data_IF_383174364620
#
_entry.id   IF_383174364620
#
_cell.length_a   1.000
_cell.length_b   1.000
_cell.length_c   1.000
_cell.angle_alpha   90.00
_cell.angle_beta   90.00
_cell.angle_gamma   90.00
#
_symmetry.space_group_name_H-M   'P 1'
#
loop_
_entity.id
_entity.type
_entity.pdbx_description
1 polymer ?
#
# COMPACT_ATOMS: atom_id res chain seq x y z
N UNK A 1 -7.89 24.43 3.32
CA UNK A 1 -7.42 23.04 3.35
C UNK A 1 -7.88 22.11 4.25
N UNK A 2 -8.45 20.97 4.15
CA UNK A 2 -9.16 20.45 4.93
C UNK A 2 -8.19 19.23 5.36
N UNK A 3 -8.13 19.17 7.26
CA UNK A 3 -7.46 18.18 7.73
C UNK A 3 -8.00 16.93 8.30
N UNK A 4 -7.39 15.67 7.80
CA UNK A 4 -7.91 14.68 8.63
C UNK A 4 -6.76 14.28 9.54
N UNK A 5 -7.00 13.94 10.94
CA UNK A 5 -6.32 13.43 11.67
C UNK A 5 -6.76 12.23 12.01
N UNK A 6 -5.87 11.14 11.54
CA UNK A 6 -6.19 9.87 11.84
C UNK A 6 -5.82 9.12 12.90
N UNK A 7 -6.27 7.59 12.93
CA UNK A 7 -6.02 6.91 13.79
C UNK A 7 -6.73 7.61 15.45
N UNK A 8 -8.14 8.12 15.51
CA UNK A 8 -8.29 8.26 16.45
C UNK A 8 -9.01 7.24 17.29
N UNK A 9 -8.66 6.05 16.74
CA UNK A 9 -9.08 4.66 17.60
C UNK A 9 -8.14 4.53 18.47
N UNK A 10 -7.25 5.15 18.69
CA UNK A 10 -5.47 4.70 19.19
C UNK A 10 -5.77 5.85 20.32
N UNK A 11 -6.22 7.18 20.04
CA UNK A 11 -5.59 8.41 20.67
C UNK A 11 -6.89 8.71 22.13
N UNK A 12 -8.22 8.33 21.91
CA UNK A 12 -9.42 8.10 23.05
C UNK A 12 -9.50 9.45 23.46
N UNK A 13 -9.42 9.60 24.43
CA UNK A 13 -9.82 11.02 25.31
C UNK A 13 -8.95 12.01 24.70
N UNK A 14 -7.36 11.55 24.29
CA UNK A 14 -6.49 12.37 24.09
C UNK A 14 -6.06 13.31 23.05
N UNK A 15 -7.17 12.58 21.90
CA UNK A 15 -7.58 13.30 20.48
C UNK A 15 -7.98 14.91 20.66
N UNK A 16 -8.54 15.64 21.86
CA UNK A 16 -9.04 17.06 21.74
C UNK A 16 -8.18 17.81 21.64
N UNK A 17 -6.74 17.88 22.23
CA UNK A 17 -6.01 19.00 21.75
C UNK A 17 -4.94 18.72 20.30
N UNK A 18 -5.01 17.75 19.91
CA UNK A 18 -4.49 17.02 18.98
C UNK A 18 -5.39 17.92 17.96
N UNK A 19 -6.52 17.79 18.00
CA UNK A 19 -7.84 18.53 17.42
C UNK A 19 -7.56 19.49 17.20
N UNK A 20 -7.51 20.56 18.00
CA UNK A 20 -7.33 22.13 18.59
C UNK A 20 -5.79 22.68 18.10
N UNK A 21 -4.49 21.34 17.86
CA UNK A 21 -3.20 21.71 17.89
C UNK A 21 -3.46 21.94 15.88
N UNK A 22 -4.48 21.06 15.02
CA UNK A 22 -4.69 20.58 14.03
C UNK A 22 -5.66 22.25 13.68
N UNK A 23 -6.63 22.56 14.10
CA UNK A 23 -7.19 23.73 13.90
C UNK A 23 -6.84 25.03 13.83
N UNK A 24 -5.96 25.25 14.35
CA UNK A 24 -5.17 26.31 14.57
C UNK A 24 -3.63 26.28 13.83
N UNK A 25 -3.32 25.87 13.08
CA UNK A 25 -2.86 25.66 11.97
C UNK A 25 -3.17 26.12 10.82
N UNK A 26 -2.14 27.48 10.56
CA UNK A 26 -2.32 28.28 9.66
C UNK A 26 -3.05 27.53 7.93
N UNK A 27 -4.24 28.22 7.67
CA UNK A 27 -4.45 27.74 6.56
C UNK A 27 -5.29 26.21 6.38
N UNK A 28 -5.64 25.60 7.58
CA UNK A 28 -6.60 25.02 7.97
C UNK A 28 -8.13 25.33 8.25
N UNK A 29 -9.03 24.81 7.19
CA UNK A 29 -10.47 25.62 7.87
C UNK A 29 -11.05 24.65 8.28
N UNK A 30 -11.51 23.42 8.48
CA UNK A 30 -11.99 22.01 9.03
C UNK A 30 -11.10 21.30 9.46
N UNK A 31 -11.25 20.19 10.34
CA UNK A 31 -10.73 19.36 10.86
C UNK A 31 -11.18 17.70 11.33
N UNK A 32 -11.39 16.75 10.72
CA UNK A 32 -11.86 15.52 10.76
C UNK A 32 -11.21 15.04 11.33
N UNK A 33 -11.73 14.24 12.60
CA UNK A 33 -11.27 13.31 13.23
C UNK A 33 -11.16 11.53 12.74
N UNK A 34 -10.34 10.71 12.29
CA UNK A 34 -10.71 9.76 11.21
C UNK A 34 -10.12 8.69 11.66
N UNK A 35 -10.62 7.13 11.88
CA UNK A 35 -9.65 5.42 11.97
C UNK A 35 -9.48 5.40 11.01
N UNK A 36 -8.87 5.52 9.99
CA UNK A 36 -8.59 4.52 8.52
C UNK A 36 -9.01 3.09 8.61
N UNK A 37 -8.57 2.32 9.97
CA UNK A 37 -8.34 0.72 10.70
C UNK A 37 -9.93 0.87 10.67
N UNK A 38 -10.59 1.90 11.30
CA UNK A 38 -11.77 1.12 11.77
C UNK A 38 -13.40 1.66 10.80
N UNK A 39 -13.02 2.86 10.07
CA UNK A 39 -13.65 3.18 8.97
C UNK A 39 -14.14 4.51 10.02
N UNK A 40 -14.67 4.50 11.04
CA UNK A 40 -14.81 6.01 12.04
C UNK A 40 -14.26 7.13 11.26
N UNK A 41 -15.31 7.66 11.29
CA UNK A 41 -15.56 9.34 10.17
C UNK A 41 -14.62 9.34 8.85
N UNK A 42 -14.88 7.88 8.37
CA UNK A 42 -14.50 8.57 6.69
C UNK A 42 -15.60 8.60 6.23
N UNK A 43 -16.60 7.81 6.66
CA UNK A 43 -17.86 8.39 5.44
C UNK A 43 -18.50 9.85 5.69
N UNK A 44 -18.43 10.66 6.91
CA UNK A 44 -18.43 12.05 7.18
C UNK A 44 -17.38 12.92 6.43
N UNK A 45 -16.02 12.37 6.27
CA UNK A 45 -15.30 13.07 5.37
C UNK A 45 -15.23 12.72 4.13
N UNK A 46 -16.01 11.69 3.50
CA UNK A 46 -15.88 11.61 1.83
C UNK A 46 -17.21 12.46 2.03
N UNK A 47 -18.64 12.61 2.41
CA UNK A 47 -19.84 13.17 2.27
C UNK A 47 -19.53 14.68 2.13
N UNK A 48 -18.66 15.05 3.03
CA UNK A 48 -18.04 16.73 2.63
C UNK A 48 -17.24 16.90 1.52
N UNK A 49 -16.27 16.21 1.42
CA UNK A 49 -15.30 16.01 0.17
C UNK A 49 -16.16 16.13 -0.77
N UNK A 50 -16.90 15.49 -1.10
CA UNK A 50 -17.95 15.18 -2.04
C UNK A 50 -19.00 16.69 -2.42
N UNK A 51 -19.31 17.33 -1.12
CA UNK A 51 -20.12 18.34 -1.24
C UNK A 51 -19.30 19.37 -2.08
N UNK A 52 -17.82 19.79 -1.49
CA UNK A 52 -17.34 20.70 -1.87
C UNK A 52 -16.84 20.21 -3.66
N UNK A 53 -17.18 19.24 -4.50
CA UNK A 53 -16.29 19.07 -5.54
C UNK A 53 -17.48 20.00 -6.32
N UNK A 54 -17.03 20.53 -7.48
CA UNK A 54 -17.77 20.66 -8.59
C UNK A 54 -18.77 19.80 -9.74
N UNK A 55 -19.28 20.17 -10.33
CA UNK A 55 -20.27 19.46 -11.11
C UNK A 55 -19.31 19.72 -12.08
N UNK A 56 -18.43 18.23 -12.57
CA UNK A 56 -17.90 18.09 -13.87
C UNK A 56 -18.10 16.78 -14.62
N UNK A 57 -18.34 16.48 -15.78
CA UNK A 57 -18.14 14.73 -16.19
C UNK A 57 -17.32 14.09 -15.39
N UNK A 58 -17.29 12.76 -15.82
CA UNK A 58 -16.68 11.96 -15.26
C UNK A 58 -15.42 11.91 -15.97
N UNK A 59 -14.03 12.16 -15.50
CA UNK A 59 -12.42 12.14 -15.65
C UNK A 59 -12.10 10.99 -16.17
N UNK A 60 -12.33 9.97 -15.64
CA UNK A 60 -12.02 8.61 -15.07
C UNK A 60 -13.70 7.54 -15.76
N UNK A 61 -13.42 6.75 -16.94
CA UNK A 61 -14.35 5.50 -16.76
C UNK A 61 -15.15 5.43 -15.62
N UNK A 62 -16.66 5.30 -15.15
CA UNK A 62 -17.26 4.61 -14.70
C UNK A 62 -16.84 3.21 -14.18
N UNK A 63 -16.62 2.55 -12.63
CA UNK A 63 -16.00 1.77 -12.17
C UNK A 63 -14.54 1.62 -12.18
N UNK A 64 -13.49 2.85 -12.21
CA UNK A 64 -12.34 3.01 -12.39
C UNK A 64 -12.37 3.43 -11.04
N UNK A 65 -11.57 2.44 -9.79
CA UNK A 65 -11.53 3.01 -8.58
C UNK A 65 -9.85 3.79 -8.62
N UNK A 66 -8.73 3.55 -8.99
CA UNK A 66 -7.41 4.38 -9.19
C UNK A 66 -7.20 4.24 -10.85
N UNK A 67 -6.18 5.35 -11.02
CA UNK A 67 -5.34 5.18 -12.32
C UNK A 67 -3.90 4.80 -12.10
N UNK A 68 -3.75 4.19 -11.44
CA UNK A 68 -2.66 2.81 -11.03
C UNK A 68 -2.32 2.19 -11.42
N UNK A 69 -0.81 2.06 -12.71
CA UNK A 69 -0.44 0.70 -13.21
C UNK A 69 -0.91 -0.90 -12.38
N UNK A 70 -1.64 -1.51 -12.98
CA UNK A 70 -2.03 -2.73 -12.27
C UNK A 70 -0.67 -3.57 -11.98
N UNK A 71 0.39 -3.14 -12.33
CA UNK A 71 1.55 -4.20 -11.71
C UNK A 71 1.86 -2.95 -10.30
N UNK A 72 1.70 -1.48 -10.35
CA UNK A 72 2.24 -1.00 -9.07
C UNK A 72 1.39 -1.66 -7.63
N UNK A 73 -0.16 -1.67 -8.47
CA UNK A 73 -1.51 -1.87 -7.43
C UNK A 73 -0.85 -3.85 -6.64
N UNK A 74 -0.57 -4.57 -7.70
CA UNK A 74 0.20 -6.06 -7.32
C UNK A 74 1.44 -5.46 -6.84
N UNK A 75 2.58 -4.84 -6.87
CA UNK A 75 3.46 -4.66 -5.53
C UNK A 75 2.71 -3.56 -4.69
N UNK A 76 2.15 -3.04 -3.86
CA UNK A 76 1.85 -2.46 -2.88
C UNK A 76 0.74 -3.90 -2.31
N UNK A 77 -0.05 -4.59 -2.59
CA UNK A 77 -0.75 -5.32 -1.89
C UNK A 77 0.70 -6.68 -1.79
N UNK A 78 1.62 -7.42 -2.17
CA UNK A 78 2.59 -7.69 -1.77
C UNK A 78 3.63 -7.76 -0.68
N UNK A 79 3.69 -6.04 -0.94
CA UNK A 79 4.28 -4.84 0.12
C UNK A 79 3.66 -5.14 1.37
N UNK A 80 2.15 -4.66 1.12
CA UNK A 80 1.48 -4.97 2.47
C UNK A 80 1.29 -6.21 3.07
N UNK A 81 1.09 -7.19 2.63
CA UNK A 81 1.63 -9.03 3.29
C UNK A 81 2.82 -8.98 3.89
N UNK A 82 3.95 -8.47 2.83
CA UNK A 82 5.89 -8.56 3.48
C UNK A 82 5.10 -7.17 4.84
N UNK A 83 4.91 -6.69 4.97
CA UNK A 83 4.75 -5.37 6.33
C UNK A 83 4.23 -6.10 7.34
N UNK A 84 3.15 -6.69 7.22
CA UNK A 84 2.57 -6.95 8.36
C UNK A 84 3.26 -8.61 9.05
N UNK A 85 4.00 -9.07 8.35
CA UNK A 85 5.07 -10.54 8.61
C UNK A 85 6.58 -9.87 9.12
N UNK A 86 6.47 -8.57 8.74
CA UNK A 86 7.59 -8.55 9.57
C UNK A 86 7.70 -7.06 10.79
N UNK A 87 8.19 -7.46 11.82
CA UNK A 87 8.20 -6.34 13.01
C UNK A 87 9.32 -5.52 12.85
N UNK A 88 9.49 -3.98 13.32
CA UNK A 88 9.83 -3.03 13.69
C UNK A 88 11.26 -2.39 12.98
N UNK A 89 11.89 -3.30 12.10
CA UNK A 89 13.15 -3.07 11.30
C UNK A 89 13.50 -3.10 9.96
N UNK A 90 12.64 -3.80 9.33
CA UNK A 90 12.29 -4.07 7.69
C UNK A 90 11.27 -2.90 7.13
N UNK A 91 10.62 -2.37 7.93
CA UNK A 91 9.48 -1.37 6.91
C UNK A 91 10.07 -0.50 6.29
N UNK A 92 11.30 0.37 6.54
CA UNK A 92 11.64 1.63 5.59
C UNK A 92 12.91 0.93 4.84
N UNK A 93 12.87 -0.48 4.40
CA UNK A 93 14.02 -0.62 3.31
C UNK A 93 13.25 -1.56 2.81
N UNK A 94 12.30 -2.13 2.68
CA UNK A 94 11.80 -2.98 1.74
C UNK A 94 10.51 -1.82 0.85
N UNK A 95 10.87 -3.31 -0.16
CA UNK A 95 10.30 -2.20 -1.96
C UNK A 95 9.91 -3.89 -2.55
N UNK A 96 8.47 -3.16 -3.12
CA UNK A 96 8.27 -4.70 -4.29
C UNK A 96 8.34 -3.91 -5.60
N UNK A 97 8.86 -4.62 -6.44
CA UNK A 97 8.47 -4.67 -8.09
C UNK A 97 8.12 -6.13 -8.34
N UNK A 98 6.95 -5.07 -9.34
CA UNK A 98 6.64 -6.13 -10.16
C UNK A 98 7.65 -6.33 -11.56
N UNK A 99 7.82 -7.39 -11.84
CA UNK A 99 8.89 -8.07 -12.81
C UNK A 99 7.98 -8.19 -13.98
N UNK A 100 7.17 -9.02 -14.12
CA UNK A 100 6.55 -9.32 -14.84
C UNK A 100 4.57 -9.54 -14.81
N UNK A 101 3.87 -9.47 -15.52
CA UNK A 101 2.54 -9.75 -15.30
C UNK A 101 2.06 -10.31 -16.76
N UNK A 102 1.40 -11.44 -16.74
CA UNK A 102 0.98 -11.96 -18.00
C UNK A 102 -0.56 -12.72 -17.79
N UNK A 103 -1.64 -13.05 -18.56
CA UNK A 103 -2.77 -13.55 -18.65
C UNK A 103 -2.50 -14.87 -19.29
N UNK A 104 -2.86 -16.04 -18.97
CA UNK A 104 -2.79 -17.02 -20.05
C UNK A 104 -4.32 -17.60 -20.66
N UNK A 105 -4.43 -18.20 -21.79
CA UNK A 105 -5.25 -18.72 -22.47
C UNK A 105 -6.50 -19.15 -21.97
N UNK A 106 -6.05 -19.86 -20.13
CA UNK A 106 -6.87 -20.58 -19.43
C UNK A 106 -7.31 -19.56 -18.42
N UNK A 107 -7.07 -18.54 -18.70
CA UNK A 107 -7.24 -17.13 -17.46
C UNK A 107 -6.45 -16.74 -16.57
N UNK A 108 -6.12 -17.74 -16.22
CA UNK A 108 -4.90 -17.90 -14.98
C UNK A 108 -3.76 -16.63 -15.17
N UNK A 109 -3.38 -15.77 -14.59
CA UNK A 109 -2.58 -14.52 -13.72
C UNK A 109 -1.29 -14.86 -13.30
N UNK A 110 -0.46 -15.06 -14.46
CA UNK A 110 1.19 -15.01 -14.18
C UNK A 110 1.55 -13.96 -13.35
N UNK A 111 2.38 -13.73 -12.19
CA UNK A 111 2.72 -12.46 -11.61
C UNK A 111 4.16 -12.93 -11.41
N UNK A 112 5.29 -12.44 -11.49
CA UNK A 112 6.33 -12.81 -11.04
C UNK A 112 6.73 -11.23 -10.07
N UNK A 113 7.14 -11.14 -9.17
CA UNK A 113 7.77 -9.96 -8.19
C UNK A 113 8.92 -10.35 -7.64
N UNK A 114 9.48 -9.15 -7.20
CA UNK A 114 10.89 -9.08 -6.58
C UNK A 114 10.22 -8.63 -4.99
N UNK A 115 10.67 -8.69 -4.00
CA UNK A 115 10.96 -7.81 -2.49
C UNK A 115 12.77 -7.77 -2.57
N UNK A 116 12.72 -6.37 -2.62
CA UNK A 116 14.03 -5.56 -2.28
C UNK A 116 14.64 -5.29 -1.18
N UNK A 117 15.19 -5.39 -0.70
CA UNK A 117 15.98 -5.51 0.53
C UNK A 117 17.40 -5.24 0.66
N UNK A 118 18.01 -4.05 1.65
CA UNK A 118 19.19 -3.58 1.65
C UNK A 118 20.57 -4.08 2.53
N UNK A 119 20.05 -5.18 3.08
CA UNK A 119 21.20 -5.77 3.79
C UNK A 119 20.43 -7.41 3.75
N UNK A 120 21.80 -8.71 4.14
CA UNK A 120 21.66 -9.55 3.91
C UNK A 120 20.89 -10.21 5.59
N UNK A 121 20.51 -9.42 6.63
CA UNK A 121 19.98 -9.64 7.58
C UNK A 121 18.37 -9.66 7.20
N UNK A 122 18.16 -8.89 6.37
CA UNK A 122 16.82 -8.26 6.11
C UNK A 122 16.33 -9.63 5.26
N UNK A 123 17.16 -9.81 4.59
CA UNK A 123 16.54 -10.98 3.09
C UNK A 123 16.42 -12.26 4.17
N UNK A 124 17.08 -12.64 5.77
CA UNK A 124 17.23 -13.71 5.99
C UNK A 124 15.56 -13.63 6.96
N UNK A 125 15.21 -12.62 7.43
CA UNK A 125 14.23 -12.37 7.80
C UNK A 125 12.81 -12.60 7.33
N UNK A 126 13.23 -12.33 6.05
CA UNK A 126 11.71 -11.49 5.16
C UNK A 126 11.90 -13.56 4.36
N UNK A 127 13.42 -14.48 4.21
CA UNK A 127 12.87 -15.82 3.81
C UNK A 127 12.33 -16.87 5.05
N UNK A 128 12.80 -16.58 6.37
CA UNK A 128 12.47 -17.37 7.51
C UNK A 128 13.01 -18.40 7.71
N UNK A 129 13.08 -19.31 8.50
CA UNK A 129 13.50 -20.76 8.68
C UNK A 129 12.89 -21.38 7.50
N UNK A 130 13.45 -22.29 6.69
CA UNK A 130 13.87 -23.18 5.96
C UNK A 130 12.66 -21.86 4.64
N UNK A 131 12.53 -21.25 4.48
CA UNK A 131 11.30 -20.27 3.62
C UNK A 131 10.65 -20.26 3.82
N UNK A 132 9.81 -20.59 5.23
CA UNK A 132 8.12 -20.39 5.84
C UNK A 132 8.04 -18.86 5.43
N UNK A 133 8.86 -17.63 6.23
CA UNK A 133 7.92 -16.76 6.00
C UNK A 133 7.51 -16.22 4.65
N UNK A 134 8.46 -16.37 4.04
CA UNK A 134 8.36 -16.10 2.55
C UNK A 134 6.91 -16.73 1.41
N UNK A 135 7.36 -18.32 2.00
CA UNK A 135 6.16 -18.80 1.39
C UNK A 135 4.46 -18.38 2.38
N UNK A 136 4.59 -18.10 3.39
CA UNK A 136 3.33 -17.30 4.02
C UNK A 136 3.04 -15.97 3.39
N UNK A 137 4.17 -15.24 3.24
CA UNK A 137 3.85 -13.97 2.29
C UNK A 137 3.18 -14.40 1.13
N UNK A 138 3.97 -15.18 0.55
CA UNK A 138 3.30 -15.61 -1.28
C UNK A 138 1.71 -16.30 -0.93
N UNK A 139 1.66 -17.14 -0.01
CA UNK A 139 0.01 -17.13 -0.06
C UNK A 139 -1.25 -16.19 0.29
N UNK A 140 -1.04 -15.37 1.28
CA UNK A 140 -1.99 -14.45 1.87
C UNK A 140 -1.82 -13.22 0.73
N UNK A 141 -0.75 -12.98 -0.03
CA UNK A 141 -0.32 -11.87 -1.55
C UNK A 141 -0.90 -12.34 -2.34
N UNK A 142 -1.25 -13.86 -2.56
CA UNK A 142 -1.49 -14.66 -3.63
C UNK A 142 -3.24 -14.23 -3.74
N UNK A 143 -4.03 -14.79 -2.22
CA UNK A 143 -5.56 -14.55 -1.92
C UNK A 143 -5.72 -13.44 -1.86
N UNK A 144 -5.05 -12.20 -1.58
CA UNK A 144 -5.67 -10.74 -2.08
C UNK A 144 -5.59 -10.52 -3.53
N UNK A 145 -4.55 -11.18 -4.15
CA UNK A 145 -4.59 -10.63 -5.85
C UNK A 145 -5.52 -11.22 -6.44
N UNK A 146 -5.79 -12.77 -5.71
CA UNK A 146 -7.11 -13.04 -6.51
C UNK A 146 -8.91 -12.86 -6.61
N UNK A 147 -8.49 -11.96 -5.52
CA UNK A 147 -9.58 -11.01 -5.10
C UNK A 147 -9.86 -9.79 -5.78
N UNK A 148 -8.89 -9.07 -5.67
CA UNK A 148 -8.32 -7.84 -6.45
C UNK A 148 -8.43 -7.89 -7.92
N UNK A 149 -8.23 -9.06 -8.45
CA UNK A 149 -7.91 -8.94 -10.15
C UNK A 149 -9.35 -9.95 -10.83
N UNK A 150 -10.24 -10.79 -9.59
CA UNK A 150 -11.14 -11.77 -9.87
C UNK A 150 -10.73 -12.61 -10.78
N UNK A 151 -9.37 -13.45 -10.72
CA UNK A 151 -8.91 -14.13 -11.49
C UNK A 151 -7.84 -15.25 -10.62
N UNK A 152 -7.32 -16.50 -11.01
CA UNK A 152 -6.97 -17.31 -10.60
C UNK A 152 -5.40 -16.66 -10.71
N UNK A 153 -4.73 -16.83 -9.51
CA UNK A 153 -3.15 -15.96 -9.43
C UNK A 153 -1.77 -17.34 -9.63
N UNK A 154 -1.46 -17.24 -10.40
CA UNK A 154 0.43 -17.61 -10.00
C UNK A 154 1.45 -16.86 -9.34
N UNK A 155 1.68 -16.65 -8.67
CA UNK A 155 2.55 -15.47 -7.88
C UNK A 155 4.29 -16.57 -7.62
N UNK A 156 5.14 -16.47 -8.67
CA UNK A 156 6.36 -16.21 -8.15
C UNK A 156 7.05 -15.19 -7.68
N UNK A 157 7.85 -15.33 -6.21
CA UNK A 157 7.95 -14.13 -4.96
C UNK A 157 9.43 -14.14 -4.48
N UNK A 158 10.68 -13.51 -5.18
CA UNK A 158 11.73 -13.42 -4.77
C UNK A 158 12.21 -12.46 -4.41
N UNK A 159 13.19 -12.79 -2.93
CA UNK A 159 13.67 -11.86 -2.12
C UNK A 159 15.48 -11.49 -3.04
N UNK A 160 15.35 -9.99 -2.93
CA UNK A 160 16.42 -9.60 -3.89
C UNK A 160 17.59 -8.95 -2.70
N UNK A 161 18.54 -9.00 -2.59
CA UNK A 161 19.27 -7.79 -2.03
C UNK A 161 19.68 -6.89 -3.04
N UNK A 162 19.04 -5.74 -2.99
CA UNK A 162 19.40 -4.07 -3.62
C UNK A 162 20.22 -3.26 -2.36
N UNK A 163 21.29 -3.20 -2.75
CA UNK A 163 21.96 -2.24 -1.62
C UNK A 163 21.88 -0.92 -1.97
N UNK A 164 21.53 -0.12 -1.26
CA UNK A 164 21.69 1.67 -1.06
C UNK A 164 20.75 1.74 -2.52
N UNK A 165 19.58 1.01 -2.58
CA UNK A 165 18.69 1.11 -3.97
C UNK A 165 17.63 2.39 -3.53
N UNK A 166 17.50 3.16 -2.39
CA UNK A 166 16.68 3.96 -2.54
C UNK A 166 17.86 5.31 -2.43
N UNK A 167 18.75 5.18 -3.12
CA UNK A 167 19.74 6.45 -3.10
C UNK A 167 20.05 5.96 -4.95
N UNK A 168 19.84 5.42 -5.73
CA UNK A 168 19.87 5.21 -6.61
C UNK A 168 18.44 5.36 -7.62
N UNK A 169 18.91 6.51 -8.63
CA UNK A 169 17.44 7.13 -9.29
C UNK A 169 16.91 5.95 -10.26
N UNK A 170 17.96 5.12 -10.54
CA UNK A 170 17.64 4.57 -12.15
C UNK A 170 17.07 3.06 -11.30
N UNK A 171 17.04 2.72 -9.85
CA UNK A 171 16.26 1.86 -9.50
C UNK A 171 14.75 2.46 -9.02
N UNK A 172 14.77 4.09 -8.64
CA UNK A 172 13.58 4.86 -8.06
C UNK A 172 12.67 4.65 -9.31
N UNK A 173 13.22 5.12 -10.36
CA UNK A 173 12.39 4.97 -11.88
C UNK A 173 11.78 3.98 -12.21
N UNK A 174 12.67 2.87 -11.70
CA UNK A 174 12.00 1.23 -11.77
C UNK A 174 10.78 0.87 -11.23
N UNK A 175 10.99 1.40 -10.39
CA UNK A 175 9.94 1.57 -8.73
C UNK A 175 8.42 2.70 -9.28
N UNK A 176 8.69 3.72 -10.40
CA UNK A 176 7.96 4.62 -10.56
C UNK A 176 7.63 5.53 -9.08
N UNK A 177 8.77 5.81 -8.41
CA UNK A 177 8.89 6.62 -7.40
C UNK A 177 9.72 7.65 -7.55
N UNK A 178 9.08 9.25 -7.90
CA UNK A 178 9.73 10.51 -8.02
C UNK A 178 10.12 11.10 -7.04
#
# INVERSE_FOLDING_TARGET
>A
IICAVNKADRLGRNIIPVLAEAGAMKGITEVFPISALTGEGVPELADHLGSLMPESPFLYPPGDTTDQPVGQLVAELIRSQALMRTRDEIPHSLEVKTVSMRTREDGLVEIEAEIWVEAPSQRGILIGKDGFRIQEIGTDSRKLLEQELEAKVYLDLQVKLKRKWRRDEDMLDRLGIE
#
